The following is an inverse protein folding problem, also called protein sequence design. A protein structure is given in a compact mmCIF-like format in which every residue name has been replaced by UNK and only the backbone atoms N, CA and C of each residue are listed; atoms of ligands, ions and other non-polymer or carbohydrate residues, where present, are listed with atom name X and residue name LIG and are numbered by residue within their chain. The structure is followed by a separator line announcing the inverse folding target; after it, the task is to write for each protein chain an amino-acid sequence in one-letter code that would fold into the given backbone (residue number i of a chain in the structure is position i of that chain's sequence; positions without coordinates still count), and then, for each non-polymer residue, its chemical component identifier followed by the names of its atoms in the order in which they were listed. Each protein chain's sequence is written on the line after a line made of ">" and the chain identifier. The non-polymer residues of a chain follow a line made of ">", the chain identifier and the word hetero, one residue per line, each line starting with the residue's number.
data_IF_918340935340
#
_entry.id   IF_918340935340
#
_cell.length_a   1.000
_cell.length_b   1.000
_cell.length_c   1.000
_cell.angle_alpha   90.00
_cell.angle_beta   90.00
_cell.angle_gamma   90.00
#
_symmetry.space_group_name_H-M   'P 1'
#
loop_
_entity.id
_entity.type
_entity.pdbx_description
1 polymer ?
2 non-polymer ?
3 non-polymer ?
4 non-polymer ?
5 water ?
#
# COMPACT_ATOMS: atom_id res chain seq x y z
N UNK A 4 5.20 21.08 6.97
CA UNK A 4 4.15 21.28 5.97
C UNK A 4 4.46 20.56 4.66
N UNK A 5 3.62 19.59 4.32
CA UNK A 5 3.79 18.81 3.11
C UNK A 5 3.73 19.66 1.84
N UNK A 6 4.56 19.30 0.86
CA UNK A 6 4.46 19.88 -0.46
C UNK A 6 3.10 19.59 -1.06
N UNK A 7 2.75 20.34 -2.09
CA UNK A 7 1.47 20.18 -2.76
C UNK A 7 1.31 18.75 -3.27
N UNK A 8 2.36 18.21 -3.88
CA UNK A 8 2.31 16.84 -4.37
C UNK A 8 2.16 15.83 -3.22
N UNK A 9 2.82 16.07 -2.09
CA UNK A 9 2.70 15.15 -0.97
C UNK A 9 1.34 15.30 -0.30
N UNK A 10 0.73 16.48 -0.37
CA UNK A 10 -0.67 16.61 0.07
C UNK A 10 -1.58 15.70 -0.74
N UNK A 11 -1.42 15.72 -2.06
CA UNK A 11 -2.20 14.83 -2.92
C UNK A 11 -1.96 13.37 -2.52
N UNK A 12 -0.70 13.01 -2.31
CA UNK A 12 -0.38 11.67 -1.82
C UNK A 12 -1.08 11.34 -0.51
N UNK A 13 -1.07 12.28 0.43
CA UNK A 13 -1.76 12.06 1.70
C UNK A 13 -3.27 11.86 1.50
N UNK A 14 -3.85 12.62 0.58
CA UNK A 14 -5.25 12.44 0.23
C UNK A 14 -5.54 11.03 -0.29
N UNK A 15 -4.70 10.56 -1.21
CA UNK A 15 -4.82 9.20 -1.73
C UNK A 15 -4.75 8.19 -0.58
N UNK A 16 -3.77 8.37 0.29
CA UNK A 16 -3.60 7.46 1.43
C UNK A 16 -4.84 7.41 2.31
N UNK A 17 -5.39 8.58 2.63
CA UNK A 17 -6.62 8.63 3.40
C UNK A 17 -7.75 7.88 2.68
N UNK A 18 -7.84 8.09 1.38
CA UNK A 18 -8.86 7.38 0.61
C UNK A 18 -8.66 5.87 0.69
N UNK A 19 -7.42 5.40 0.55
CA UNK A 19 -7.19 3.95 0.57
C UNK A 19 -7.58 3.35 1.91
N UNK A 20 -7.53 4.18 2.96
CA UNK A 20 -7.84 3.73 4.32
C UNK A 20 -9.31 3.95 4.71
N UNK A 21 -10.10 4.51 3.79
CA UNK A 21 -11.48 4.88 4.10
C UNK A 21 -12.46 3.71 3.92
N UNK A 22 -13.64 3.85 4.50
CA UNK A 22 -14.61 2.75 4.50
C UNK A 22 -15.07 2.37 3.09
N UNK A 23 -15.06 3.33 2.18
CA UNK A 23 -15.42 3.13 0.77
C UNK A 23 -14.68 1.95 0.12
N UNK A 24 -13.44 1.73 0.54
CA UNK A 24 -12.60 0.72 -0.08
C UNK A 24 -12.27 -0.43 0.86
N UNK A 25 -12.91 -0.47 2.03
CA UNK A 25 -12.50 -1.42 3.07
C UNK A 25 -12.66 -2.88 2.65
N UNK A 26 -13.63 -3.16 1.79
CA UNK A 26 -13.89 -4.55 1.41
C UNK A 26 -12.70 -5.22 0.75
N UNK A 27 -11.84 -4.44 0.09
CA UNK A 27 -10.67 -5.03 -0.54
C UNK A 27 -9.38 -4.43 0.01
N UNK A 28 -9.49 -3.34 0.79
CA UNK A 28 -8.28 -2.74 1.35
C UNK A 28 -7.83 -3.36 2.67
N UNK A 29 -8.72 -4.03 3.38
CA UNK A 29 -8.42 -4.38 4.77
C UNK A 29 -7.17 -5.27 4.96
N UNK A 30 -6.86 -6.17 4.00
CA UNK A 30 -5.64 -6.98 4.24
C UNK A 30 -4.36 -6.15 4.25
N UNK A 31 -4.45 -4.92 3.74
CA UNK A 31 -3.28 -4.07 3.57
C UNK A 31 -3.14 -3.04 4.68
N UNK A 32 -4.01 -3.11 5.68
CA UNK A 32 -4.03 -2.08 6.72
C UNK A 32 -2.82 -2.13 7.65
N UNK A 33 -2.31 -3.33 7.91
CA UNK A 33 -1.28 -3.55 8.92
C UNK A 33 -0.23 -4.54 8.39
N UNK A 34 0.97 -4.57 9.00
CA UNK A 34 1.99 -5.50 8.51
C UNK A 34 1.51 -6.95 8.50
N UNK A 35 1.87 -7.71 7.47
CA UNK A 35 1.57 -9.13 7.46
C UNK A 35 2.18 -9.78 8.70
N UNK A 36 1.35 -10.47 9.47
CA UNK A 36 1.80 -11.23 10.63
C UNK A 36 1.97 -12.68 10.20
N UNK A 37 3.19 -13.04 9.82
CA UNK A 37 3.43 -14.33 9.17
C UNK A 37 3.10 -15.49 10.10
N UNK A 38 3.48 -15.37 11.36
CA UNK A 38 3.17 -16.41 12.33
C UNK A 38 1.66 -16.58 12.53
N UNK A 39 0.95 -15.46 12.68
CA UNK A 39 -0.50 -15.52 12.88
C UNK A 39 -1.18 -16.21 11.71
N UNK A 40 -0.71 -15.90 10.50
CA UNK A 40 -1.35 -16.39 9.28
C UNK A 40 -0.85 -17.78 8.88
N UNK A 41 0.17 -18.26 9.59
CA UNK A 41 0.76 -19.56 9.29
C UNK A 41 1.65 -19.59 8.06
N UNK A 42 2.08 -18.42 7.59
CA UNK A 42 2.88 -18.37 6.36
C UNK A 42 4.37 -18.24 6.71
N UNK A 43 4.94 -19.37 7.13
CA UNK A 43 6.28 -19.39 7.70
C UNK A 43 7.39 -19.18 6.67
N UNK A 44 7.02 -19.07 5.40
CA UNK A 44 7.98 -18.77 4.34
C UNK A 44 7.89 -17.32 3.86
N UNK A 45 6.97 -16.55 4.45
CA UNK A 45 6.72 -15.18 3.98
C UNK A 45 7.98 -14.32 3.99
N UNK A 46 8.74 -14.34 5.09
CA UNK A 46 9.89 -13.45 5.18
C UNK A 46 11.14 -13.97 4.47
N UNK A 47 11.07 -15.21 3.99
CA UNK A 47 12.11 -15.68 3.08
C UNK A 47 11.85 -15.19 1.66
N UNK A 48 10.58 -14.97 1.34
CA UNK A 48 10.18 -14.62 -0.01
C UNK A 48 10.06 -13.11 -0.16
N UNK A 49 9.57 -12.46 0.89
CA UNK A 49 9.38 -11.01 0.93
C UNK A 49 10.46 -10.36 1.78
N UNK A 50 11.41 -9.70 1.12
CA UNK A 50 12.54 -9.12 1.84
C UNK A 50 12.26 -7.71 2.36
N UNK A 51 11.26 -7.04 1.78
CA UNK A 51 10.92 -5.66 2.17
C UNK A 51 9.42 -5.48 2.37
N UNK A 52 8.92 -5.93 3.52
CA UNK A 52 7.49 -5.82 3.83
C UNK A 52 7.02 -4.38 3.78
N UNK A 53 5.78 -4.18 3.36
CA UNK A 53 5.18 -2.85 3.39
C UNK A 53 3.67 -2.98 3.54
N UNK A 54 3.04 -1.96 4.12
CA UNK A 54 1.60 -1.96 4.37
C UNK A 54 1.15 -0.53 4.59
N UNK A 55 -0.15 -0.28 4.61
CA UNK A 55 -0.62 1.09 4.65
C UNK A 55 -0.35 1.79 5.99
N UNK A 56 -0.30 1.04 7.09
CA UNK A 56 -0.03 1.69 8.38
C UNK A 56 1.39 2.20 8.40
N UNK A 57 2.28 1.49 7.71
CA UNK A 57 3.67 1.93 7.66
C UNK A 57 3.82 3.15 6.76
N UNK A 58 3.11 3.14 5.63
CA UNK A 58 3.07 4.30 4.76
C UNK A 58 2.52 5.51 5.53
N UNK A 59 1.47 5.29 6.32
CA UNK A 59 0.86 6.38 7.09
C UNK A 59 1.83 6.95 8.12
N UNK A 60 2.51 6.08 8.86
CA UNK A 60 3.51 6.53 9.82
C UNK A 60 4.61 7.35 9.14
N UNK A 61 5.10 6.86 8.00
CA UNK A 61 6.15 7.55 7.27
C UNK A 61 5.67 8.92 6.78
N UNK A 62 4.42 9.00 6.33
CA UNK A 62 3.88 10.30 5.91
C UNK A 62 3.79 11.27 7.10
N UNK A 63 3.26 10.78 8.22
CA UNK A 63 3.13 11.61 9.43
C UNK A 63 4.49 12.09 9.92
N UNK A 64 5.49 11.22 9.81
CA UNK A 64 6.85 11.54 10.27
C UNK A 64 7.65 12.33 9.24
N UNK A 65 7.03 12.64 8.10
CA UNK A 65 7.67 13.39 7.02
C UNK A 65 8.88 12.65 6.45
N UNK A 66 8.80 11.32 6.46
CA UNK A 66 9.85 10.46 5.92
C UNK A 66 9.95 10.60 4.41
N UNK A 67 8.80 10.64 3.72
CA UNK A 67 8.81 10.76 2.27
C UNK A 67 9.24 12.14 1.86
N UNK A 68 10.23 12.23 0.99
CA UNK A 68 10.64 13.57 0.57
C UNK A 68 9.97 14.01 -0.72
N UNK A 69 9.36 13.07 -1.44
CA UNK A 69 8.60 13.42 -2.63
C UNK A 69 7.55 12.36 -2.96
N UNK A 70 6.70 12.67 -3.92
CA UNK A 70 5.62 11.76 -4.29
C UNK A 70 6.14 10.44 -4.83
N UNK A 71 7.25 10.49 -5.55
CA UNK A 71 7.84 9.28 -6.12
C UNK A 71 8.20 8.26 -5.03
N UNK A 72 8.77 8.74 -3.93
CA UNK A 72 9.14 7.85 -2.84
C UNK A 72 7.89 7.21 -2.22
N UNK A 73 6.85 8.02 -2.06
CA UNK A 73 5.57 7.52 -1.54
C UNK A 73 5.01 6.43 -2.45
N UNK A 74 4.96 6.72 -3.75
CA UNK A 74 4.38 5.78 -4.71
C UNK A 74 5.17 4.47 -4.75
N UNK A 75 6.50 4.56 -4.64
CA UNK A 75 7.31 3.35 -4.62
C UNK A 75 6.94 2.42 -3.45
N UNK A 76 6.62 3.00 -2.29
CA UNK A 76 6.24 2.18 -1.15
C UNK A 76 4.87 1.54 -1.36
N UNK A 77 3.90 2.33 -1.84
CA UNK A 77 2.58 1.76 -2.06
C UNK A 77 2.68 0.63 -3.08
N UNK A 78 3.46 0.84 -4.13
CA UNK A 78 3.59 -0.19 -5.16
C UNK A 78 4.36 -1.42 -4.65
N UNK A 79 5.34 -1.20 -3.78
CA UNK A 79 6.05 -2.31 -3.15
C UNK A 79 5.08 -3.19 -2.37
N UNK A 80 4.17 -2.57 -1.64
CA UNK A 80 3.12 -3.30 -0.93
C UNK A 80 2.33 -4.23 -1.86
N UNK A 81 1.89 -3.70 -3.00
CA UNK A 81 1.14 -4.52 -3.93
C UNK A 81 2.04 -5.61 -4.50
N UNK A 82 3.25 -5.24 -4.88
CA UNK A 82 4.18 -6.22 -5.44
C UNK A 82 4.44 -7.40 -4.51
N UNK A 83 4.57 -7.13 -3.22
CA UNK A 83 4.82 -8.23 -2.27
C UNK A 83 3.67 -9.21 -2.33
N UNK A 84 2.46 -8.67 -2.48
CA UNK A 84 1.28 -9.51 -2.53
C UNK A 84 1.30 -10.38 -3.79
N UNK A 85 1.63 -9.76 -4.92
CA UNK A 85 1.73 -10.49 -6.18
C UNK A 85 2.88 -11.49 -6.17
N UNK A 86 3.92 -11.21 -5.38
CA UNK A 86 5.07 -12.10 -5.33
C UNK A 86 4.75 -13.35 -4.52
N UNK A 87 4.12 -13.15 -3.37
CA UNK A 87 3.90 -14.27 -2.45
C UNK A 87 2.75 -15.18 -2.87
N UNK A 88 1.67 -14.59 -3.37
CA UNK A 88 0.41 -15.30 -3.60
C UNK A 88 0.20 -15.72 -5.05
N UNK A 89 -0.39 -16.91 -5.27
CA UNK A 89 -0.78 -17.31 -6.63
C UNK A 89 -1.74 -16.30 -7.23
N UNK A 90 -1.65 -16.08 -8.55
CA UNK A 90 -2.38 -14.98 -9.20
C UNK A 90 -3.89 -15.14 -9.13
N UNK A 91 -4.39 -16.34 -8.85
CA UNK A 91 -5.83 -16.53 -8.78
C UNK A 91 -6.37 -16.46 -7.35
N UNK A 92 -5.56 -16.05 -6.39
CA UNK A 92 -6.05 -16.04 -5.01
C UNK A 92 -6.87 -14.79 -4.72
N UNK A 93 -7.79 -14.91 -3.77
CA UNK A 93 -8.66 -13.80 -3.39
C UNK A 93 -7.89 -12.53 -3.02
N UNK A 94 -6.83 -12.66 -2.24
CA UNK A 94 -6.14 -11.46 -1.77
C UNK A 94 -5.47 -10.71 -2.93
N UNK A 95 -5.10 -11.45 -3.97
CA UNK A 95 -4.51 -10.84 -5.15
C UNK A 95 -5.57 -10.03 -5.92
N UNK A 96 -6.79 -10.54 -5.97
CA UNK A 96 -7.87 -9.80 -6.64
C UNK A 96 -8.15 -8.50 -5.90
N UNK A 97 -8.06 -8.56 -4.58
CA UNK A 97 -8.22 -7.37 -3.75
C UNK A 97 -7.11 -6.37 -3.99
N UNK A 98 -5.87 -6.86 -4.03
CA UNK A 98 -4.74 -6.00 -4.34
C UNK A 98 -4.91 -5.31 -5.69
N UNK A 99 -5.33 -6.05 -6.71
CA UNK A 99 -5.49 -5.45 -8.04
C UNK A 99 -6.49 -4.31 -8.00
N UNK A 100 -7.57 -4.52 -7.25
CA UNK A 100 -8.63 -3.52 -7.17
C UNK A 100 -8.15 -2.29 -6.42
N UNK A 101 -7.43 -2.50 -5.32
CA UNK A 101 -6.92 -1.35 -4.56
C UNK A 101 -5.85 -0.62 -5.36
N UNK A 102 -5.06 -1.36 -6.13
CA UNK A 102 -4.04 -0.73 -6.95
C UNK A 102 -4.66 0.09 -8.06
N UNK A 103 -5.80 -0.36 -8.57
CA UNK A 103 -6.52 0.43 -9.55
C UNK A 103 -6.96 1.77 -8.95
N UNK A 104 -7.54 1.73 -7.76
CA UNK A 104 -7.88 2.96 -7.06
C UNK A 104 -6.66 3.86 -6.93
N UNK A 105 -5.56 3.29 -6.46
CA UNK A 105 -4.34 4.07 -6.27
C UNK A 105 -3.79 4.67 -7.57
N UNK A 106 -3.61 3.84 -8.59
CA UNK A 106 -2.94 4.33 -9.78
C UNK A 106 -3.76 5.41 -10.48
N UNK A 107 -5.08 5.28 -10.51
CA UNK A 107 -5.84 6.27 -11.25
C UNK A 107 -5.83 7.61 -10.54
N UNK A 108 -5.82 7.59 -9.21
CA UNK A 108 -5.78 8.87 -8.51
C UNK A 108 -4.37 9.45 -8.44
N UNK A 109 -3.36 8.58 -8.35
CA UNK A 109 -1.98 9.05 -8.38
C UNK A 109 -1.69 9.77 -9.69
N UNK A 110 -2.31 9.28 -10.76
CA UNK A 110 -2.15 9.87 -12.08
C UNK A 110 -2.71 11.29 -12.16
N UNK A 111 -3.55 11.66 -11.20
CA UNK A 111 -4.16 12.99 -11.18
C UNK A 111 -3.31 13.99 -10.40
N UNK A 112 -2.10 13.57 -10.04
CA UNK A 112 -1.12 14.41 -9.35
C UNK A 112 -0.98 15.81 -9.95
N UNK A 113 -1.13 16.86 -9.12
CA UNK A 113 -0.87 18.21 -9.63
C UNK A 113 0.59 18.38 -10.02
N UNK A 114 0.84 19.14 -11.09
CA UNK A 114 2.19 19.32 -11.59
C UNK A 114 2.97 20.32 -10.73
X LIG B 1 -1.77 -18.23 3.05
X LIG B 1 -1.48 -16.99 2.40
X LIG B 1 -1.77 -15.83 3.16
X LIG B 1 -2.41 -15.89 4.19
X LIG B 1 -1.22 -14.47 2.63
X LIG B 1 0.13 -14.24 3.22
X LIG B 1 -2.12 -13.40 3.06
X LIG B 1 -3.47 -13.57 2.60
X LIG B 1 -1.67 -12.05 2.50
X LIG B 1 -0.82 -11.80 1.43
X LIG B 1 -0.74 -10.40 1.29
X LIG B 1 -1.49 -9.90 2.24
X LIG B 1 -1.64 -8.39 2.42
X LIG B 1 -2.12 -10.84 3.05
X LIG B 1 -3.00 -10.82 4.15
X LIG B 1 -2.85 -9.90 5.20
X LIG B 1 -3.74 -9.85 6.28
X LIG B 1 -3.52 -8.88 7.31
X LIG B 1 -4.29 -9.00 8.50
X LIG B 1 -4.79 -10.75 6.31
X LIG B 1 -4.97 -11.68 5.29
X LIG B 1 -4.07 -11.70 4.23
X LIG B 1 -4.45 -12.70 3.18
X LIG B 1 -5.86 -12.91 2.71
X LIG B 1 -6.33 -14.18 2.42
X LIG B 1 -7.63 -14.33 2.01
X LIG B 1 -8.43 -13.22 1.89
X LIG B 1 -10.08 -13.38 1.36
X LIG B 1 -7.96 -11.97 2.18
X LIG B 1 -6.66 -11.82 2.59
X LIG B 1 -1.35 -18.96 2.55
X LIG B 1 -2.74 -18.36 3.06
X LIG B 1 -1.42 -18.21 3.97
X LIG B 1 -1.17 -14.49 1.65
X LIG B 1 0.04 -13.88 4.12
X LIG B 1 0.63 -13.61 2.66
X LIG B 1 0.62 -15.09 3.26
X LIG B 1 -2.13 -13.35 4.06
X LIG B 1 -0.78 -7.96 2.27
X LIG B 1 -1.95 -8.20 3.35
X LIG B 1 -2.30 -8.05 1.78
X LIG B 1 -2.10 -9.26 5.17
X LIG B 1 -5.18 -9.35 8.28
X LIG B 1 -4.38 -8.12 8.92
X LIG B 1 -3.84 -9.61 9.12
X LIG B 1 -5.43 -10.73 7.07
X LIG B 1 -5.74 -12.32 5.32
X LIG B 1 -5.75 -14.96 2.52
X LIG B 1 -7.97 -15.22 1.80
X LIG B 1 -8.55 -11.19 2.08
X LIG B 1 -6.31 -10.94 2.80
X LIG C 1 7.68 3.28 -8.63
X LIG D 1 -4.26 0.71 -13.02
X LIG D 1 -4.25 -0.79 -13.17
X LIG D 1 -5.50 -1.31 -12.76
X LIG D 1 -3.17 -1.38 -12.31
X LIG D 1 -2.98 -2.73 -12.68
X LIG D 1 -2.20 -3.46 -11.77
X LIG D 1 -2.33 -4.93 -12.08
X LIG D 1 -3.76 -5.34 -11.85
X LIG D 1 -1.47 -5.65 -11.24
X LIG D 1 -4.55 1.12 -13.86
X LIG D 1 -3.35 1.02 -12.82
X LIG D 1 -4.86 0.97 -12.30
X LIG D 1 -4.09 -1.03 -14.11
X LIG D 1 -5.55 -2.17 -12.98
X LIG D 1 -3.43 -1.33 -11.37
X LIG D 1 -2.33 -0.89 -12.45
X LIG D 1 -1.26 -3.19 -11.84
X LIG D 1 -2.52 -3.29 -10.86
X LIG D 1 -2.08 -5.09 -13.02
X LIG D 1 -3.96 -5.30 -10.89
X LIG D 1 -3.89 -6.26 -12.17
X LIG D 1 -4.36 -4.74 -12.33
X LIG D 1 -0.67 -5.27 -11.22
#
# INVERSE_FOLDING_TARGET
>A
SMGKLSEQLKHCNGILKELLSKKHAAYAWPFYKPVDASALGVHDYHDIIKHPMDLSTVKRKMENRDYRDAQEFAADVRLMFSNCYKYNPPDHDVVAMARKLQDVFEFRYAKMPD
>B hetero
1 9J2 CBD OBC CAZ OBB CAV CBA CAJ NAI CAK NAO NAP CAQ CAY NAL CAM CAR CAS OAW CAX CAT CAU CAN CAG CAA CAB CAC CAD CLA CAE CAF HBE HBF HBD HAV HBA HBB HBC HAJ HA2 HA0 HA1 HAR HAZ HAY HAX HAT HAU HAB HAC HAE HAF
>C hetero
1 CL CL
>D hetero
1 DQW CAD CAB OAA CAC OAE CAF CAG CAI OAH HAG HAE HAF HAB HAA HAC HAD HAI HAH HAJ HAL HAM HAK HAN
#
